data_IF_263995099920
#
_entry.id   IF_263995099920
#
_cell.length_a   1.000
_cell.length_b   1.000
_cell.length_c   1.000
_cell.angle_alpha   90.00
_cell.angle_beta   90.00
_cell.angle_gamma   90.00
#
_symmetry.space_group_name_H-M   'P 1'
#
loop_
_entity.id
_entity.type
_entity.pdbx_description
1 polymer ?
#
# COMPACT_ATOMS: atom_id res chain seq x y z
N UNK A 1 43.88 -8.16 32.70
CA UNK A 1 42.88 -8.82 32.34
C UNK A 1 41.56 -8.05 31.73
N UNK A 2 41.78 -7.27 30.81
CA UNK A 2 41.07 -6.40 30.16
C UNK A 2 40.86 -7.41 28.93
N UNK A 3 41.77 -6.97 28.35
CA UNK A 3 42.39 -7.31 26.80
C UNK A 3 42.50 -8.80 26.62
N UNK A 4 42.07 -9.94 27.67
CA UNK A 4 41.86 -11.51 27.18
C UNK A 4 41.19 -11.91 27.27
N UNK A 5 39.71 -10.98 27.44
CA UNK A 5 38.79 -11.41 27.04
C UNK A 5 38.00 -11.26 25.50
N UNK A 6 38.25 -9.90 25.29
CA UNK A 6 38.45 -9.11 23.43
C UNK A 6 38.72 -10.12 22.45
N UNK A 7 39.95 -10.82 22.72
CA UNK A 7 40.76 -11.92 22.21
C UNK A 7 40.08 -12.73 21.85
N UNK A 8 39.47 -13.99 23.01
CA UNK A 8 38.81 -14.96 23.23
C UNK A 8 37.17 -14.60 22.59
N UNK A 9 37.00 -13.63 22.52
CA UNK A 9 35.36 -13.11 21.84
C UNK A 9 35.46 -12.88 20.31
N UNK A 10 36.65 -12.29 20.02
CA UNK A 10 37.03 -12.50 18.07
C UNK A 10 36.89 -13.66 17.64
N UNK A 11 37.77 -14.78 18.47
CA UNK A 11 37.83 -16.07 17.68
C UNK A 11 36.85 -17.35 17.68
N UNK A 12 35.55 -17.00 18.70
CA UNK A 12 34.66 -17.85 18.80
C UNK A 12 34.17 -16.91 17.47
N UNK A 13 33.49 -15.62 17.08
CA UNK A 13 32.59 -14.80 15.99
C UNK A 13 32.99 -15.52 14.29
N UNK A 14 34.10 -15.82 14.00
CA UNK A 14 34.61 -16.65 13.12
C UNK A 14 34.49 -17.68 12.25
N UNK A 15 33.69 -18.98 13.26
CA UNK A 15 33.65 -20.06 12.50
C UNK A 15 31.89 -20.36 12.62
N UNK A 16 31.39 -19.06 12.65
CA UNK A 16 29.93 -19.80 12.02
C UNK A 16 29.41 -18.99 10.71
N UNK A 17 30.50 -18.30 9.77
CA UNK A 17 30.01 -17.60 8.76
C UNK A 17 30.59 -18.18 7.31
N UNK A 18 31.16 -19.89 7.56
CA UNK A 18 31.98 -20.47 6.72
C UNK A 18 31.60 -21.50 6.10
N UNK A 19 30.17 -22.06 6.89
CA UNK A 19 29.12 -23.27 6.82
C UNK A 19 28.32 -23.10 5.58
N UNK A 20 28.14 -21.64 5.39
CA UNK A 20 27.04 -21.42 4.33
C UNK A 20 27.14 -21.23 2.60
N UNK A 21 28.36 -21.37 2.65
CA UNK A 21 28.83 -21.09 1.26
C UNK A 21 29.00 -22.51 0.04
N UNK A 22 28.76 -23.68 0.75
CA UNK A 22 29.06 -25.09 0.05
C UNK A 22 27.43 -25.61 -0.07
N UNK A 23 26.37 -25.23 0.43
CA UNK A 23 24.97 -26.06 -0.23
C UNK A 23 24.55 -25.14 -1.33
N UNK A 24 24.94 -24.48 -2.00
CA UNK A 24 24.46 -23.54 -2.92
C UNK A 24 24.80 -24.21 -4.07
N UNK A 25 25.21 -25.43 -4.45
CA UNK A 25 25.60 -26.40 -5.81
C UNK A 25 25.51 -27.90 -5.81
N UNK A 26 23.81 -27.47 -5.13
CA UNK A 26 23.18 -29.07 -5.95
C UNK A 26 22.17 -28.83 -6.84
N UNK A 27 23.11 -28.90 -8.11
CA UNK A 27 22.02 -28.87 -9.70
C UNK A 27 21.19 -29.16 -9.29
N UNK A 28 20.05 -28.73 -10.35
CA UNK A 28 18.70 -28.89 -10.10
C UNK A 28 18.89 -30.14 -11.23
N UNK A 29 18.30 -31.54 -11.23
CA UNK A 29 18.34 -31.98 -12.48
C UNK A 29 17.91 -31.67 -13.23
N UNK A 30 18.39 -31.90 -14.39
CA UNK A 30 17.87 -31.82 -15.96
C UNK A 30 16.52 -32.33 -15.80
N UNK A 31 15.76 -31.56 -16.67
CA UNK A 31 14.29 -32.94 -16.80
C UNK A 31 14.54 -33.28 -18.33
N UNK A 32 14.62 -34.55 -18.12
CA UNK A 32 14.34 -35.17 -19.63
C UNK A 32 13.44 -34.29 -20.70
N UNK A 33 14.23 -34.01 -21.62
CA UNK A 33 14.13 -34.03 -22.76
C UNK A 33 12.86 -34.80 -23.65
N UNK A 34 11.85 -34.04 -23.48
CA UNK A 34 10.57 -34.96 -23.85
C UNK A 34 10.62 -34.61 -25.54
N UNK A 35 11.01 -35.95 -25.87
CA UNK A 35 11.21 -36.63 -26.99
C UNK A 35 10.04 -36.21 -27.56
N UNK A 36 10.11 -35.14 -28.84
CA UNK A 36 8.68 -34.47 -29.87
C UNK A 36 7.99 -36.02 -29.70
N UNK A 37 6.64 -35.89 -29.30
CA UNK A 37 5.48 -36.38 -29.93
C UNK A 37 5.44 -36.12 -31.18
N UNK A 38 5.72 -37.06 -31.98
CA UNK A 38 5.00 -36.93 -33.19
C UNK A 38 3.31 -36.52 -33.36
N UNK A 39 3.69 -34.59 -33.94
CA UNK A 39 2.48 -33.87 -33.90
C UNK A 39 1.65 -34.40 -35.02
N UNK A 40 0.74 -35.75 -34.67
CA UNK A 40 -0.34 -35.97 -35.18
C UNK A 40 -1.32 -34.45 -35.38
N UNK A 41 -1.34 -34.08 -36.16
CA UNK A 41 -2.20 -32.84 -36.69
C UNK A 41 -4.11 -33.40 -35.77
N UNK A 42 -4.19 -33.01 -35.03
CA UNK A 42 -5.91 -33.41 -34.57
C UNK A 42 -6.90 -32.84 -35.84
N UNK A 43 -7.44 -34.19 -36.24
CA UNK A 43 -8.33 -33.72 -37.62
C UNK A 43 -8.98 -32.37 -37.33
N UNK A 44 -9.38 -31.54 -37.84
CA UNK A 44 -9.87 -30.21 -38.08
C UNK A 44 -11.02 -30.55 -37.40
N UNK A 45 -11.72 -29.50 -35.70
CA UNK A 45 -12.12 -29.61 -35.05
C UNK A 45 -13.76 -28.76 -35.72
N UNK A 46 -14.50 -29.26 -36.21
CA UNK A 46 -15.47 -28.21 -37.02
C UNK A 46 -16.08 -27.71 -35.71
N UNK A 47 -15.64 -26.36 -35.73
CA UNK A 47 -16.42 -25.51 -34.63
C UNK A 47 -17.40 -25.20 -35.78
N UNK A 48 -18.49 -25.51 -35.33
CA UNK A 48 -19.38 -24.69 -35.73
C UNK A 48 -19.71 -23.68 -34.94
N UNK A 49 -20.34 -22.47 -35.75
CA UNK A 49 -20.38 -21.42 -35.04
C UNK A 49 -21.74 -21.02 -34.27
N UNK A 50 -21.10 -21.80 -32.80
CA UNK A 50 -21.55 -21.06 -31.80
C UNK A 50 -21.97 -19.82 -31.33
N UNK A 51 -22.35 -19.09 -31.75
CA UNK A 51 -22.53 -17.32 -31.15
C UNK A 51 -21.92 -17.77 -29.64
N UNK A 52 -20.59 -17.40 -29.22
CA UNK A 52 -20.29 -17.13 -28.11
C UNK A 52 -20.99 -16.21 -27.43
N UNK A 53 -21.88 -16.18 -26.35
CA UNK A 53 -21.88 -14.92 -25.88
C UNK A 53 -20.79 -13.75 -25.82
N UNK A 54 -20.86 -12.66 -26.55
CA UNK A 54 -20.21 -11.53 -25.88
C UNK A 54 -19.55 -11.51 -25.04
N UNK A 55 -19.79 -11.56 -23.71
CA UNK A 55 -19.93 -11.21 -22.43
C UNK A 55 -19.51 -12.66 -21.65
N UNK A 56 -18.38 -12.85 -21.37
CA UNK A 56 -18.57 -13.75 -20.04
C UNK A 56 -19.24 -13.55 -18.84
N UNK A 57 -19.98 -13.54 -17.69
CA UNK A 57 -20.25 -12.89 -16.60
C UNK A 57 -18.81 -12.73 -15.70
N UNK A 58 -18.20 -11.77 -15.49
CA UNK A 58 -17.03 -11.59 -14.54
C UNK A 58 -17.65 -11.97 -13.16
N UNK A 59 -16.86 -13.43 -12.94
CA UNK A 59 -17.23 -14.22 -11.92
C UNK A 59 -16.00 -12.83 -10.70
N UNK A 60 -17.09 -12.64 -9.80
CA UNK A 60 -17.08 -11.83 -8.90
C UNK A 60 -16.33 -12.79 -7.74
N UNK A 61 -14.77 -13.59 -8.12
CA UNK A 61 -14.62 -13.97 -6.96
C UNK A 61 -13.54 -13.51 -5.80
N UNK A 62 -14.70 -13.51 -4.74
CA UNK A 62 -14.31 -13.37 -3.33
C UNK A 62 -12.62 -13.55 -3.24
N UNK A 63 -11.64 -12.26 -3.36
CA UNK A 63 -10.50 -12.79 -2.60
C UNK A 63 -10.27 -13.47 -1.21
N UNK A 64 -9.22 -15.15 -1.40
CA UNK A 64 -9.01 -15.81 -0.54
C UNK A 64 -8.16 -15.05 0.06
N UNK A 65 -8.02 -15.23 1.69
CA UNK A 65 -6.74 -14.67 2.26
C UNK A 65 -5.60 -15.18 1.80
N UNK A 66 -5.12 -16.41 1.68
CA UNK A 66 -4.20 -16.89 0.66
C UNK A 66 -3.91 -15.93 -0.76
N UNK A 67 -5.15 -16.13 -1.57
CA UNK A 67 -4.57 -14.94 -2.58
C UNK A 67 -3.41 -13.58 -2.37
N UNK A 68 -4.61 -12.58 -1.52
CA UNK A 68 -3.71 -11.30 -0.66
C UNK A 68 -2.54 -12.13 0.23
N UNK A 69 -1.91 -13.13 0.89
CA UNK A 69 -0.39 -13.18 1.01
C UNK A 69 0.44 -13.46 -0.40
N UNK A 70 -0.38 -14.02 -1.45
CA UNK A 70 0.65 -14.35 -2.33
C UNK A 70 1.35 -12.71 -3.04
N UNK A 71 -0.42 -12.22 -3.16
CA UNK A 71 -0.17 -11.19 -4.15
C UNK A 71 0.56 -9.81 -2.96
N UNK A 72 0.89 -9.67 -1.88
CA UNK A 72 1.83 -8.95 -0.70
C UNK A 72 3.48 -9.54 -1.22
N UNK A 73 3.43 -10.42 -0.92
CA UNK A 73 4.95 -11.50 -0.93
C UNK A 73 5.10 -10.99 -2.56
N UNK A 74 4.72 -10.90 -3.39
CA UNK A 74 5.08 -10.74 -5.18
C UNK A 74 5.18 -9.25 -4.83
N UNK A 75 4.06 -8.29 -4.31
CA UNK A 75 4.23 -6.99 -4.29
C UNK A 75 5.83 -6.70 -4.14
N UNK A 76 5.85 -7.43 -2.51
CA UNK A 76 7.36 -6.90 -1.48
C UNK A 76 8.50 -7.46 -2.03
N UNK A 77 8.38 -8.71 -3.00
CA UNK A 77 9.41 -9.03 -3.53
C UNK A 77 10.25 -7.81 -5.04
N UNK A 78 9.08 -7.75 -5.34
CA UNK A 78 9.05 -6.60 -6.59
C UNK A 78 9.52 -4.87 -5.93
N UNK A 79 9.24 -4.54 -5.14
CA UNK A 79 9.16 -3.71 -4.25
C UNK A 79 11.20 -3.50 -3.60
N UNK A 80 11.34 -4.67 -3.61
CA UNK A 80 12.52 -5.07 -2.69
C UNK A 80 14.03 -5.01 -4.17
N UNK A 81 13.43 -5.76 -5.54
CA UNK A 81 14.33 -6.08 -6.17
C UNK A 81 14.89 -4.47 -6.80
N UNK A 82 13.37 -3.37 -7.10
CA UNK A 82 13.66 -2.28 -7.38
C UNK A 82 14.13 -1.26 -7.27
N UNK A 83 13.86 -1.18 -5.62
CA UNK A 83 15.38 -0.50 -4.06
C UNK A 83 15.72 -0.85 -4.51
N UNK A 84 16.58 -2.20 -4.44
CA UNK A 84 17.91 -2.69 -4.82
C UNK A 84 18.93 -2.42 -5.79
N UNK A 85 17.97 -2.10 -7.00
CA UNK A 85 18.09 -1.59 -8.63
C UNK A 85 18.67 -0.24 -8.66
N UNK A 86 18.08 0.58 -7.53
CA UNK A 86 18.07 2.15 -7.36
C UNK A 86 16.64 2.84 -8.64
N UNK A 87 15.73 1.47 -9.11
CA UNK A 87 14.38 2.02 -10.32
C UNK A 87 13.73 2.20 -8.50
N UNK A 88 13.83 3.97 -8.36
CA UNK A 88 12.88 4.05 -7.11
C UNK A 88 11.43 4.68 -7.67
N UNK A 89 11.64 5.27 -9.33
CA UNK A 89 9.71 5.56 -9.67
C UNK A 89 9.19 4.31 -9.57
N UNK A 90 9.44 2.88 -9.87
CA UNK A 90 9.18 1.88 -9.88
C UNK A 90 8.80 1.55 -8.64
N UNK A 91 9.70 1.41 -7.27
CA UNK A 91 9.68 1.09 -5.78
C UNK A 91 8.60 1.87 -5.29
N UNK A 92 8.17 2.80 -5.88
CA UNK A 92 7.40 4.07 -4.73
C UNK A 92 6.00 3.30 -5.37
N UNK A 93 5.95 2.90 -6.81
CA UNK A 93 4.40 2.70 -7.42
C UNK A 93 4.24 1.26 -6.69
N UNK A 94 5.32 0.09 -6.23
CA UNK A 94 4.86 -1.27 -5.61
C UNK A 94 4.63 -0.72 -4.15
N UNK A 95 5.02 0.37 -3.51
CA UNK A 95 4.48 0.55 -2.38
C UNK A 95 2.72 1.11 -1.89
N UNK A 96 2.47 1.67 -3.15
CA UNK A 96 1.53 2.29 -3.28
C UNK A 96 0.26 1.12 -3.58
N UNK A 97 0.96 0.09 -4.00
CA UNK A 97 0.07 -0.97 -4.69
C UNK A 97 0.13 -1.94 -2.95
N UNK A 98 1.16 -2.06 -2.46
CA UNK A 98 0.99 -2.67 -1.29
C UNK A 98 0.16 -1.86 -0.38
N UNK A 99 0.04 -0.83 -0.35
CA UNK A 99 -1.25 0.09 0.66
C UNK A 99 -2.40 -0.14 -0.18
N UNK A 100 -2.83 -0.13 -1.04
CA UNK A 100 -4.03 -0.68 -1.77
C UNK A 100 -4.34 -2.07 -1.64
N UNK A 101 -3.47 -2.55 -1.30
CA UNK A 101 -4.11 -4.31 -0.85
C UNK A 101 -4.44 -4.04 0.36
N UNK A 102 -3.38 -3.17 1.56
CA UNK A 102 -4.26 -3.37 2.76
C UNK A 102 -5.47 -2.50 2.86
N UNK A 103 -5.39 -1.48 2.32
CA UNK A 103 -6.81 -0.60 2.40
C UNK A 103 -7.86 -1.87 1.50
N UNK A 104 -7.71 -2.68 1.06
CA UNK A 104 -8.91 -3.57 0.40
C UNK A 104 -9.34 -4.55 1.99
N UNK A 105 -8.29 -4.73 3.04
CA UNK A 105 -8.65 -5.44 4.18
C UNK A 105 -8.84 -4.65 5.08
N UNK A 106 -9.36 -3.33 5.05
CA UNK A 106 -9.24 -1.99 6.07
C UNK A 106 -8.07 -2.43 7.14
N UNK A 107 -6.97 -2.57 6.70
CA UNK A 107 -5.50 -2.20 7.45
C UNK A 107 -5.15 -1.00 7.51
N UNK A 108 -5.82 -0.20 7.67
CA UNK A 108 -5.18 0.98 7.54
C UNK A 108 -3.84 1.65 8.15
N UNK A 109 -3.16 1.10 9.38
CA UNK A 109 -2.35 1.36 9.72
C UNK A 109 -0.89 0.84 8.78
N UNK A 110 -1.14 -0.45 8.07
CA UNK A 110 -0.22 -0.52 6.92
C UNK A 110 0.12 0.05 5.97
N UNK A 111 -1.56 0.48 5.74
CA UNK A 111 -1.51 1.37 3.87
C UNK A 111 -0.82 2.70 4.46
N UNK A 112 -1.04 3.34 5.94
CA UNK A 112 -0.36 4.73 6.07
C UNK A 112 0.92 4.43 5.93
N UNK A 113 1.45 3.08 6.45
CA UNK A 113 3.49 2.65 6.85
C UNK A 113 3.71 2.46 5.11
N UNK A 114 2.97 2.11 4.31
CA UNK A 114 3.35 2.06 2.94
C UNK A 114 3.50 3.02 2.19
N UNK A 115 2.03 4.40 2.28
CA UNK A 115 2.12 5.43 1.36
C UNK A 115 3.61 6.19 1.76
N UNK A 116 3.69 6.17 3.43
CA UNK A 116 4.86 7.22 3.59
C UNK A 116 5.77 6.52 3.04
N UNK A 117 6.39 5.25 3.16
CA UNK A 117 7.54 5.24 2.14
C UNK A 117 6.74 5.72 1.01
N UNK A 118 6.14 5.38 0.20
CA UNK A 118 6.06 5.32 -1.55
C UNK A 118 5.95 7.11 -1.21
N UNK A 119 5.90 7.95 -0.40
CA UNK A 119 5.56 9.42 -0.52
C UNK A 119 7.38 10.08 -0.47
N UNK A 120 8.32 9.14 0.43
CA UNK A 120 9.71 9.69 0.89
C UNK A 120 10.74 9.47 -0.81
N UNK A 121 9.87 7.87 -0.93
CA UNK A 121 10.42 7.86 -2.78
C UNK A 121 10.18 8.67 -3.90
N UNK A 122 8.83 9.17 -4.04
CA UNK A 122 8.31 9.52 -4.70
C UNK A 122 8.75 11.05 -4.76
N UNK A 123 8.89 11.54 -3.51
CA UNK A 123 9.68 13.07 -3.66
C UNK A 123 11.20 13.00 -3.84
N UNK A 124 11.92 12.14 -3.51
CA UNK A 124 13.41 11.66 -3.62
C UNK A 124 13.13 11.96 -5.56
N UNK A 125 12.35 10.85 -6.10
CA UNK A 125 12.48 10.81 -7.77
C UNK A 125 12.25 11.47 -8.38
N UNK A 126 11.45 12.23 -7.78
CA UNK A 126 11.15 13.83 -8.71
C UNK A 126 9.20 13.20 -9.22
N UNK A 127 8.77 12.28 -8.58
CA UNK A 127 7.61 11.91 -8.79
C UNK A 127 6.41 12.91 -8.50
N UNK A 128 6.02 14.28 -8.78
CA UNK A 128 5.04 14.91 -8.05
C UNK A 128 3.82 14.16 -8.50
N UNK A 129 3.28 13.68 -9.45
CA UNK A 129 1.80 13.25 -9.95
C UNK A 129 1.77 12.07 -8.60
N UNK A 130 2.57 11.32 -8.50
CA UNK A 130 2.30 10.26 -7.93
C UNK A 130 2.48 10.49 -6.35
N UNK A 131 3.49 11.64 -5.87
CA UNK A 131 3.36 11.99 -4.75
C UNK A 131 2.38 12.91 -4.40
N UNK A 132 1.28 13.32 -5.13
CA UNK A 132 -0.26 13.75 -5.51
C UNK A 132 -1.20 12.89 -4.76
N UNK A 133 -1.11 11.80 -5.35
CA UNK A 133 -1.84 10.75 -5.08
C UNK A 133 -1.90 10.00 -4.12
N UNK A 134 -0.76 9.66 -3.37
CA UNK A 134 -0.55 9.27 -2.64
C UNK A 134 -0.93 10.15 -1.20
N UNK A 135 -0.78 11.32 -1.14
CA UNK A 135 -1.20 12.12 0.26
C UNK A 135 -2.80 11.80 -0.26
N UNK A 136 -3.07 12.43 -1.03
CA UNK A 136 -4.66 12.03 -1.34
C UNK A 136 -5.37 11.32 -0.56
N UNK A 137 -4.70 10.03 -1.11
CA UNK A 137 -4.75 8.71 -0.48
C UNK A 137 -4.65 8.80 1.04
N UNK A 138 -3.75 9.08 2.13
CA UNK A 138 -3.34 9.31 3.16
C UNK A 138 -4.17 9.98 4.02
N UNK A 139 -4.68 11.60 3.21
CA UNK A 139 -5.51 12.62 4.02
C UNK A 139 -6.87 11.73 4.23
N UNK A 140 -7.35 10.74 3.33
CA UNK A 140 -8.65 9.88 2.81
C UNK A 140 -8.82 8.85 3.77
N UNK A 141 -7.41 8.14 3.96
CA UNK A 141 -7.33 7.22 5.72
C UNK A 141 -7.25 7.43 6.97
N UNK A 142 -6.44 9.15 6.89
CA UNK A 142 -6.23 9.69 7.90
C UNK A 142 -7.58 10.36 8.76
N UNK A 143 -8.18 10.66 7.86
CA UNK A 143 -9.90 11.05 7.84
C UNK A 143 -10.55 10.27 8.74
N UNK A 144 -10.74 8.81 7.65
CA UNK A 144 -11.90 8.10 8.25
C UNK A 144 -11.07 7.11 9.64
N UNK A 145 -9.76 7.24 10.33
CA UNK A 145 -9.26 7.39 11.43
C UNK A 145 -9.81 8.20 12.64
N UNK A 146 -10.11 9.18 12.30
CA UNK A 146 -10.24 10.31 12.95
C UNK A 146 -9.28 11.42 13.16
N UNK A 147 -8.12 11.30 12.50
CA UNK A 147 -7.05 11.98 12.48
C UNK A 147 -6.84 13.36 11.26
N UNK A 148 -8.02 13.84 11.51
CA UNK A 148 -8.80 15.10 10.88
C UNK A 148 -7.43 16.20 10.63
N UNK A 149 -7.26 16.33 11.79
CA UNK A 149 -5.62 17.87 11.35
C UNK A 149 -4.59 16.91 10.80
N UNK A 150 -4.47 15.87 10.80
CA UNK A 150 -3.27 15.11 9.98
C UNK A 150 -3.31 15.39 8.32
N UNK A 151 -4.83 14.74 8.45
CA UNK A 151 -5.61 14.45 6.75
C UNK A 151 -4.88 16.00 6.05
N UNK A 152 -5.40 16.82 6.78
CA UNK A 152 -5.87 18.18 6.34
C UNK A 152 -4.56 18.73 6.14
N UNK A 153 -3.10 18.24 7.22
CA UNK A 153 -1.87 18.68 6.98
C UNK A 153 -1.34 18.01 5.86
N UNK A 154 -2.00 16.87 5.52
CA UNK A 154 -1.23 16.26 3.84
C UNK A 154 -1.82 16.47 2.75
N UNK A 155 -2.91 16.83 3.12
CA UNK A 155 -3.74 18.16 1.56
C UNK A 155 -3.14 18.93 1.62
N UNK A 156 -2.43 19.80 2.23
CA UNK A 156 -1.81 21.39 2.67
C UNK A 156 -0.55 21.03 1.57
N UNK A 157 -0.08 20.03 1.61
CA UNK A 157 1.28 19.52 1.42
C UNK A 157 0.55 19.31 0.45
N UNK A 158 0.05 18.67 -0.65
CA UNK A 158 -0.02 18.15 -1.57
C UNK A 158 -1.00 19.43 -2.71
N UNK A 159 -1.45 20.41 -1.89
CA UNK A 159 -2.00 21.68 -2.88
C UNK A 159 -0.55 22.43 -2.86
N UNK A 160 0.11 22.88 -1.90
CA UNK A 160 1.47 23.51 -1.73
C UNK A 160 2.21 22.53 -3.30
N UNK A 161 2.60 21.21 -3.22
CA UNK A 161 3.47 20.72 -4.53
C UNK A 161 2.41 20.93 -6.13
N UNK A 162 0.88 21.11 -6.13
CA UNK A 162 0.70 21.12 -6.85
C UNK A 162 0.35 22.21 -7.32
N UNK A 163 0.86 24.00 -6.72
CA UNK A 163 0.58 25.03 -7.05
C UNK A 163 1.99 25.40 -7.53
N UNK A 164 3.54 24.55 -7.19
CA UNK A 164 4.46 24.57 -7.27
C UNK A 164 4.85 24.15 -8.78
N UNK A 165 4.17 22.73 -9.30
CA UNK A 165 4.20 22.22 -10.30
C UNK A 165 3.19 22.69 -11.26
N UNK A 166 2.45 23.44 -10.95
CA UNK A 166 1.54 23.87 -12.10
C UNK A 166 0.41 23.24 -12.68
N UNK A 167 0.05 22.35 -11.40
CA UNK A 167 -0.99 20.94 -11.80
C UNK A 167 -2.33 21.31 -11.21
N UNK A 168 -3.49 22.55 -12.49
CA UNK A 168 -4.45 22.80 -11.94
C UNK A 168 -5.60 21.67 -11.88
N UNK A 169 -5.26 20.93 -12.37
CA UNK A 169 -6.44 19.86 -12.41
C UNK A 169 -6.53 18.79 -11.01
N UNK A 170 -5.43 18.74 -10.56
CA UNK A 170 -5.04 17.79 -9.34
C UNK A 170 -5.56 19.57 -8.04
N UNK A 171 -5.15 20.47 -8.09
CA UNK A 171 -5.58 21.58 -7.34
C UNK A 171 -6.81 21.83 -6.97
N UNK A 172 -7.89 21.47 -8.05
CA UNK A 172 -9.32 21.43 -7.83
C UNK A 172 -9.83 20.33 -7.11
N UNK A 173 -9.38 19.44 -7.28
CA UNK A 173 -9.59 18.12 -6.67
C UNK A 173 -9.15 18.18 -5.24
N UNK A 174 -7.93 18.61 -5.02
CA UNK A 174 -7.57 18.67 -3.53
C UNK A 174 -8.14 19.94 -2.81
N UNK A 175 -8.62 20.99 -3.54
CA UNK A 175 -9.36 22.39 -2.76
C UNK A 175 -10.58 21.73 -2.28
N UNK A 176 -11.05 20.79 -3.33
CA UNK A 176 -12.87 20.42 -2.70
C UNK A 176 -12.63 19.87 -1.54
N UNK A 177 -11.49 18.38 -1.67
CA UNK A 177 -11.46 17.63 -0.53
C UNK A 177 -11.20 18.42 0.75
N UNK A 178 -9.94 19.75 0.47
CA UNK A 178 -10.11 20.08 2.01
C UNK A 178 -11.34 21.27 2.18
N UNK A 179 -12.47 21.48 1.74
CA UNK A 179 -13.48 22.30 2.40
C UNK A 179 -14.46 21.35 2.53
N UNK A 180 -14.53 20.23 1.95
CA UNK A 180 -15.20 18.96 2.50
C UNK A 180 -15.02 18.86 3.76
N UNK A 181 -13.48 18.77 4.56
CA UNK A 181 -12.95 18.22 5.64
C UNK A 181 -13.37 19.17 6.26
N UNK A 182 -12.91 20.44 6.23
CA UNK A 182 -12.87 22.03 7.20
C UNK A 182 -14.66 21.99 7.66
N UNK A 183 -15.72 21.73 6.73
CA UNK A 183 -17.48 21.75 6.37
C UNK A 183 -17.42 20.54 7.78
N UNK A 184 -17.61 19.06 7.51
CA UNK A 184 -17.72 18.12 8.11
C UNK A 184 -17.37 18.26 9.48
N UNK A 185 -15.57 18.83 10.03
CA UNK A 185 -15.39 19.28 11.30
C UNK A 185 -16.39 20.36 12.32
N UNK A 186 -16.60 20.79 11.33
CA UNK A 186 -17.37 21.83 12.23
C UNK A 186 -19.02 21.82 12.38
N UNK A 187 -19.37 20.58 11.33
CA UNK A 187 -20.70 19.82 11.78
C UNK A 187 -20.48 19.10 13.25
N UNK A 188 -19.71 18.29 13.10
CA UNK A 188 -19.28 17.53 14.36
C UNK A 188 -19.22 17.86 15.61
N UNK A 189 -18.37 19.18 15.76
CA UNK A 189 -18.08 19.72 16.53
C UNK A 189 -19.65 20.52 17.18
N UNK A 190 -20.12 21.10 16.45
CA UNK A 190 -22.08 21.50 16.19
C UNK A 190 -22.70 21.10 17.26
N UNK A 191 -22.68 19.74 16.72
CA UNK A 191 -23.38 18.47 17.36
C UNK A 191 -23.18 18.06 18.90
N UNK A 192 -21.94 17.48 18.48
CA UNK A 192 -21.29 17.84 20.40
C UNK A 192 -22.08 18.89 21.31
N UNK A 193 -21.62 19.57 20.86
CA UNK A 193 -21.63 21.08 21.73
C UNK A 193 -23.18 21.09 21.98
N UNK A 194 -24.23 20.72 21.13
CA UNK A 194 -25.71 20.81 21.23
C UNK A 194 -26.25 18.98 22.06
N UNK A 195 -25.35 18.64 21.86
CA UNK A 195 -25.44 17.70 22.95
C UNK A 195 -25.39 17.68 24.50
N UNK A 196 -24.26 18.06 24.68
CA UNK A 196 -23.78 18.04 26.11
C UNK A 196 -24.37 19.98 26.47
N UNK A 197 -25.11 20.56 25.71
CA UNK A 197 -26.13 21.58 26.44
C UNK A 197 -27.59 21.31 26.75
N UNK A 198 -27.83 20.40 25.50
CA UNK A 198 -29.02 19.50 25.74
C UNK A 198 -28.90 18.61 27.10
N UNK A 199 -27.90 17.92 27.37
CA UNK A 199 -27.65 17.01 29.06
C UNK A 199 -27.58 17.68 29.89
N UNK A 200 -26.88 18.94 29.65
CA UNK A 200 -26.76 20.09 31.30
C UNK A 200 -27.89 20.26 31.28
N UNK A 201 -28.93 21.03 30.26
CA UNK A 201 -30.37 21.23 30.38
C UNK A 201 -31.47 20.75 31.31
N UNK A 202 -30.74 19.21 30.90
CA UNK A 202 -31.69 17.67 31.33
C UNK A 202 -31.50 17.67 32.93
N UNK A 203 -29.95 17.82 33.29
CA UNK A 203 -29.58 17.77 34.28
C UNK A 203 -29.65 18.74 35.56
N UNK A 204 -29.37 20.01 35.18
CA UNK A 204 -30.36 21.08 36.00
C UNK A 204 -31.51 21.22 36.39
N UNK A 205 -32.64 20.48 35.09
CA UNK A 205 -34.47 20.46 35.48
C UNK A 205 -34.48 18.94 36.51
N UNK A 206 -33.51 18.04 36.91
CA UNK A 206 -33.30 16.66 37.64
C UNK A 206 -33.23 17.63 38.92
N UNK A 207 -32.37 18.39 39.12
CA UNK A 207 -31.52 18.88 40.55
C UNK A 207 -32.55 19.74 41.30
N UNK A 208 -33.75 20.41 40.76
CA UNK A 208 -34.39 20.90 40.99
C UNK A 208 -35.94 20.47 41.45
N UNK A 209 -36.04 19.38 42.12
CA UNK A 209 -36.94 18.48 43.07
C UNK A 209 -36.71 17.38 43.82
#
# INVERSE_FOLDING_TARGET
MRFTLLFILCFVGLTASAQLQLQFWKRKPKQPVVLTAVQALPSQINIGTTKLPNTLPAQNLAYSFFSIEIAEDALLAEAKHNMRFRIYNMASYNFSDLAALYLKQNRFSEAKWYLLQSNTIAREAGNYRHLLDNLYILADIKSKIGEVPLALADLQEAHDAAVDKGMLSDLTIINKKIKYLQTNKTLTTKAELRYADAVEAANSKTAVN
#
